data_IF_537388488480
#
_entry.id   IF_537388488480
#
_cell.length_a   1.000
_cell.length_b   1.000
_cell.length_c   1.000
_cell.angle_alpha   90.00
_cell.angle_beta   90.00
_cell.angle_gamma   90.00
#
_symmetry.space_group_name_H-M   'P 1'
#
loop_
_entity.id
_entity.type
_entity.pdbx_description
1 polymer ?
#
# COMPACT_ATOMS: atom_id res chain seq x y z
N UNK A 1 -7.75 -3.13 30.11
CA UNK A 1 -7.58 -4.01 28.75
C UNK A 1 -6.01 -3.14 28.45
N UNK A 2 -5.21 -2.68 29.27
CA UNK A 2 -3.73 -2.57 28.34
C UNK A 2 -3.03 -3.96 29.07
N UNK A 3 -3.37 -4.67 29.94
CA UNK A 3 -2.67 -5.62 30.57
C UNK A 3 -2.53 -6.77 29.69
N UNK A 4 -3.88 -7.03 28.96
CA UNK A 4 -3.87 -8.13 28.02
C UNK A 4 -3.14 -8.09 26.47
N UNK A 5 -2.47 -7.08 26.42
CA UNK A 5 -1.89 -6.19 25.52
C UNK A 5 -0.59 -6.34 25.89
N UNK A 6 0.10 -6.72 27.14
CA UNK A 6 1.21 -6.75 27.51
C UNK A 6 2.00 -8.44 27.67
N UNK A 7 0.57 -9.32 28.09
CA UNK A 7 1.12 -10.71 28.04
C UNK A 7 1.50 -11.13 26.48
N UNK A 8 0.58 -10.89 25.65
CA UNK A 8 0.85 -10.95 24.26
C UNK A 8 2.14 -10.87 23.40
N UNK A 9 3.09 -9.94 23.88
CA UNK A 9 4.10 -9.47 23.67
C UNK A 9 5.23 -10.13 24.41
N UNK A 10 5.27 -10.51 25.53
CA UNK A 10 5.61 -11.36 26.31
C UNK A 10 6.24 -12.94 26.14
N UNK A 11 5.19 -13.64 25.59
CA UNK A 11 5.41 -14.97 25.25
C UNK A 11 6.45 -14.86 23.54
N UNK A 12 6.90 -14.16 22.78
CA UNK A 12 7.96 -14.42 21.97
C UNK A 12 9.20 -14.31 22.63
N UNK A 13 9.59 -15.10 23.71
CA UNK A 13 10.72 -14.86 23.93
C UNK A 13 12.16 -15.59 22.70
N UNK A 14 12.71 -14.04 22.80
CA UNK A 14 13.78 -14.18 21.47
C UNK A 14 14.55 -13.54 22.23
N UNK A 15 15.40 -14.79 22.97
CA UNK A 15 17.14 -14.88 23.32
C UNK A 15 17.79 -15.15 21.98
N UNK A 16 18.59 -14.18 21.17
CA UNK A 16 19.41 -14.02 20.46
C UNK A 16 20.60 -15.44 20.70
N UNK A 17 21.01 -16.63 20.88
CA UNK A 17 21.98 -17.43 20.38
C UNK A 17 21.87 -17.86 19.28
N UNK A 18 21.99 -17.49 18.18
CA UNK A 18 22.81 -17.96 16.93
C UNK A 18 23.88 -19.36 17.08
N UNK A 19 23.66 -20.39 17.33
CA UNK A 19 24.60 -21.23 16.64
C UNK A 19 25.42 -21.24 15.40
N UNK A 20 26.60 -21.09 15.66
CA UNK A 20 27.80 -21.03 14.68
C UNK A 20 27.88 -22.05 13.43
N UNK A 21 27.12 -22.37 12.39
CA UNK A 21 27.29 -23.44 11.28
C UNK A 21 28.10 -22.88 10.27
N UNK A 22 29.16 -23.92 10.27
CA UNK A 22 30.22 -23.74 9.33
C UNK A 22 29.57 -23.92 7.87
N UNK A 23 30.27 -23.30 7.10
CA UNK A 23 29.49 -23.30 5.51
C UNK A 23 30.52 -24.69 5.00
N UNK A 24 29.19 -25.53 4.70
CA UNK A 24 30.11 -26.72 3.13
C UNK A 24 29.89 -26.11 2.09
N UNK A 25 30.91 -25.63 1.52
CA UNK A 25 30.85 -25.18 0.50
C UNK A 25 30.55 -26.24 -0.86
N UNK A 26 29.08 -26.60 -1.31
CA UNK A 26 28.54 -27.01 -1.99
C UNK A 26 28.31 -26.17 -3.61
N UNK A 27 29.48 -26.13 -4.28
CA UNK A 27 29.30 -24.73 -5.71
C UNK A 27 28.58 -25.46 -6.45
N UNK A 28 26.98 -25.68 -6.21
CA UNK A 28 25.90 -25.48 -7.63
C UNK A 28 26.08 -24.28 -8.40
N UNK A 29 25.39 -24.51 -9.25
CA UNK A 29 25.37 -23.27 -10.05
C UNK A 29 24.21 -22.27 -9.99
N UNK A 30 24.67 -21.32 -8.09
CA UNK A 30 24.05 -20.61 -8.04
C UNK A 30 23.80 -19.55 -9.16
N UNK A 31 22.47 -19.70 -9.54
CA UNK A 31 21.76 -18.41 -10.00
C UNK A 31 21.93 -17.27 -9.12
N UNK A 32 22.58 -16.44 -9.73
CA UNK A 32 23.15 -15.12 -9.24
C UNK A 32 22.04 -14.11 -9.76
N UNK A 33 21.28 -14.49 -9.07
CA UNK A 33 19.81 -13.50 -9.05
C UNK A 33 19.68 -12.30 -8.27
N UNK A 34 20.40 -11.43 -8.72
CA UNK A 34 20.54 -9.81 -8.63
C UNK A 34 20.50 -9.53 -6.97
N UNK A 35 21.63 -9.01 -6.88
CA UNK A 35 21.92 -7.88 -5.98
C UNK A 35 21.34 -6.35 -6.23
N UNK A 36 20.42 -6.38 -6.86
CA UNK A 36 19.76 -5.22 -7.36
C UNK A 36 18.92 -4.46 -6.36
N UNK A 37 18.88 -3.54 -5.61
CA UNK A 37 18.57 -2.95 -4.39
C UNK A 37 17.41 -2.14 -5.03
N UNK A 38 16.37 -3.04 -6.11
CA UNK A 38 15.10 -2.55 -6.95
C UNK A 38 14.50 -3.31 -7.06
N UNK A 39 12.63 -3.73 -7.13
CA UNK A 39 11.84 -4.57 -6.64
C UNK A 39 11.81 -5.10 -8.35
N UNK A 40 11.06 -4.35 -9.55
CA UNK A 40 11.28 -4.14 -10.99
C UNK A 40 12.64 -4.44 -11.33
N UNK A 41 13.51 -3.20 -10.79
CA UNK A 41 14.25 -2.70 -11.85
C UNK A 41 14.56 -1.19 -11.39
N UNK A 42 15.50 0.04 -11.64
CA UNK A 42 15.87 1.13 -11.25
C UNK A 42 14.44 2.11 -12.00
N UNK A 43 14.49 2.00 -13.20
CA UNK A 43 13.24 2.12 -14.47
C UNK A 43 11.71 2.30 -14.23
N UNK A 44 11.46 1.26 -13.87
CA UNK A 44 10.21 0.74 -13.52
C UNK A 44 9.80 1.03 -12.26
N UNK A 45 10.84 1.26 -11.34
CA UNK A 45 10.41 1.57 -9.71
C UNK A 45 10.34 2.74 -9.71
N UNK A 46 11.39 3.78 -10.56
CA UNK A 46 11.07 5.21 -10.58
C UNK A 46 9.94 5.69 -11.01
N UNK A 47 9.41 5.07 -11.76
CA UNK A 47 8.10 5.29 -12.49
C UNK A 47 6.89 4.71 -12.14
N UNK A 48 6.97 3.88 -11.30
CA UNK A 48 5.89 2.62 -10.96
C UNK A 48 5.61 2.67 -9.16
N UNK A 49 6.61 2.88 -8.11
CA UNK A 49 6.73 2.58 -7.02
C UNK A 49 7.65 3.61 -6.36
N UNK A 50 8.41 4.45 -7.06
CA UNK A 50 8.47 6.04 -5.93
C UNK A 50 8.34 7.07 -6.74
N UNK A 51 7.37 6.70 -8.01
CA UNK A 51 6.41 7.77 -8.91
C UNK A 51 7.10 9.55 -8.79
N UNK A 52 8.49 8.90 -9.41
CA UNK A 52 9.25 10.83 -8.99
C UNK A 52 8.63 11.76 -10.27
N UNK A 53 7.83 11.47 -10.82
CA UNK A 53 6.46 12.19 -11.65
C UNK A 53 5.97 12.63 -11.13
N UNK A 54 5.36 12.33 -9.94
CA UNK A 54 4.51 13.33 -9.24
C UNK A 54 4.46 14.87 -9.26
N UNK A 55 5.31 15.63 -9.47
CA UNK A 55 5.52 16.82 -9.57
C UNK A 55 5.35 17.37 -10.56
N UNK A 56 5.39 16.47 -11.74
CA UNK A 56 4.75 16.86 -13.41
C UNK A 56 3.21 17.01 -13.10
N UNK A 57 2.51 15.63 -12.72
CA UNK A 57 1.42 15.84 -12.34
C UNK A 57 0.73 16.96 -11.45
N UNK A 58 1.60 17.68 -10.47
CA UNK A 58 0.71 18.72 -10.13
C UNK A 58 1.22 19.88 -10.60
N UNK A 59 2.56 20.12 -11.23
CA UNK A 59 2.28 21.00 -12.23
C UNK A 59 1.01 21.11 -13.31
N UNK A 60 1.16 20.06 -14.11
CA UNK A 60 -0.02 20.17 -14.97
C UNK A 60 -1.92 20.33 -13.95
N UNK A 61 -1.99 19.95 -13.48
CA UNK A 61 -2.87 20.71 -12.97
C UNK A 61 -3.11 21.93 -12.13
N UNK A 62 -1.89 22.44 -11.70
CA UNK A 62 -1.48 23.89 -11.29
C UNK A 62 -1.74 24.90 -12.44
N UNK A 63 -1.41 24.51 -13.86
CA UNK A 63 -1.81 25.42 -14.78
C UNK A 63 -2.87 24.98 -15.91
N UNK A 64 -3.38 23.97 -15.38
CA UNK A 64 -4.61 23.40 -16.11
C UNK A 64 -5.99 24.34 -15.47
N UNK A 65 -6.86 24.22 -16.80
CA UNK A 65 -8.23 24.60 -15.99
C UNK A 65 -8.95 23.84 -15.60
N UNK A 66 -10.29 24.06 -15.15
CA UNK A 66 -11.20 23.41 -14.94
C UNK A 66 -11.56 22.34 -15.48
N UNK A 67 -11.60 22.30 -16.69
CA UNK A 67 -12.24 20.94 -17.75
C UNK A 67 -10.97 20.09 -17.37
N UNK A 68 -10.00 20.27 -17.62
CA UNK A 68 -8.67 19.54 -17.37
C UNK A 68 -8.57 18.78 -16.33
N UNK A 69 -8.39 19.47 -15.02
CA UNK A 69 -8.72 18.89 -13.62
C UNK A 69 -9.71 17.71 -13.57
N UNK A 70 -11.12 18.03 -14.01
CA UNK A 70 -11.94 17.09 -13.85
C UNK A 70 -12.04 16.05 -14.44
N UNK A 71 -11.22 15.87 -15.95
CA UNK A 71 -10.34 15.10 -16.83
C UNK A 71 -9.78 14.03 -15.94
N UNK A 72 -8.45 14.84 -15.13
CA UNK A 72 -7.50 14.07 -14.62
C UNK A 72 -8.00 13.21 -13.62
N UNK A 73 -9.44 13.79 -12.58
CA UNK A 73 -9.93 13.35 -11.46
C UNK A 73 -10.74 11.97 -12.43
N UNK A 74 -11.50 12.37 -13.23
CA UNK A 74 -12.22 11.44 -14.24
C UNK A 74 -11.32 9.70 -14.41
N UNK A 75 -9.73 10.14 -14.94
CA UNK A 75 -9.20 8.86 -14.98
C UNK A 75 -8.38 8.50 -14.04
N UNK A 76 -8.45 9.29 -13.32
CA UNK A 76 -7.69 8.35 -11.88
C UNK A 76 -8.54 7.75 -10.95
N UNK A 77 -9.72 8.45 -10.90
CA UNK A 77 -10.92 7.76 -10.25
C UNK A 77 -11.62 6.39 -11.29
N UNK A 78 -11.86 6.28 -12.32
CA UNK A 78 -11.87 5.51 -13.17
C UNK A 78 -10.94 4.34 -13.44
N UNK A 79 -9.96 4.72 -13.77
CA UNK A 79 -8.96 3.76 -14.63
C UNK A 79 -8.26 3.38 -13.83
N UNK A 80 -7.64 4.20 -12.10
CA UNK A 80 -6.63 3.84 -11.79
C UNK A 80 -6.97 3.87 -10.33
N UNK A 81 -7.91 4.22 -9.31
CA UNK A 81 -8.25 4.05 -8.18
C UNK A 81 -8.87 3.00 -7.65
N UNK A 82 -10.27 2.72 -8.73
CA UNK A 82 -11.11 2.01 -8.43
C UNK A 82 -10.70 0.31 -9.48
N UNK A 83 -10.23 0.45 -10.26
CA UNK A 83 -9.47 -0.89 -10.69
C UNK A 83 -8.35 -1.27 -9.67
N UNK A 84 -7.71 -0.56 -9.00
CA UNK A 84 -6.67 -1.14 -7.93
C UNK A 84 -7.87 -1.74 -7.18
N UNK A 85 -8.90 -1.37 -6.18
CA UNK A 85 -9.36 -1.92 -5.00
C UNK A 85 -10.22 -3.40 -5.70
N UNK A 86 -10.32 -2.99 -6.97
CA UNK A 86 -11.06 -4.73 -7.59
C UNK A 86 -9.97 -5.54 -7.68
N UNK A 87 -8.93 -5.35 -8.37
CA UNK A 87 -8.12 -5.98 -8.67
C UNK A 87 -7.07 -7.19 -7.24
N UNK A 88 -7.17 -6.44 -5.90
CA UNK A 88 -7.54 -7.35 -5.39
C UNK A 88 -8.47 -8.38 -5.07
N UNK A 89 -9.82 -8.02 -4.89
CA UNK A 89 -10.17 -9.36 -5.38
C UNK A 89 -10.09 -10.11 -6.22
N UNK A 90 -9.96 -9.73 -7.67
CA UNK A 90 -9.41 -10.54 -8.53
C UNK A 90 -7.94 -11.40 -8.15
N UNK A 91 -7.53 -10.98 -7.17
CA UNK A 91 -6.14 -11.95 -6.99
C UNK A 91 -6.50 -12.35 -5.93
N UNK A 92 -7.36 -12.19 -4.83
CA UNK A 92 -7.78 -13.70 -3.77
C UNK A 92 -8.91 -15.08 -4.48
N UNK A 93 -9.19 -14.30 -5.31
CA UNK A 93 -10.46 -15.09 -6.42
C UNK A 93 -9.81 -16.37 -7.32
N UNK A 94 -8.96 -15.34 -7.91
CA UNK A 94 -8.08 -15.86 -9.13
C UNK A 94 -6.55 -16.65 -8.78
N UNK A 95 -5.80 -16.25 -7.57
CA UNK A 95 -4.65 -16.77 -6.72
C UNK A 95 -5.31 -17.65 -6.07
N UNK A 96 -5.46 -19.37 -6.83
CA UNK A 96 -5.92 -19.94 -5.70
C UNK A 96 -4.86 -20.84 -4.38
N UNK A 97 -3.69 -19.91 -3.97
CA UNK A 97 -2.52 -20.34 -3.54
C UNK A 97 -3.27 -19.82 -1.35
N UNK A 98 -3.36 -18.66 -1.97
CA UNK A 98 -3.60 -17.86 -0.71
C UNK A 98 -5.02 -18.10 -0.03
N UNK A 99 -5.98 -18.07 -1.18
CA UNK A 99 -7.78 -18.59 -0.85
C UNK A 99 -7.45 -20.03 -0.12
N UNK A 100 -7.10 -20.98 -0.86
CA UNK A 100 -7.19 -22.63 -0.28
C UNK A 100 -6.24 -22.51 1.36
N UNK A 101 -5.56 -21.75 1.60
CA UNK A 101 -4.60 -21.70 2.88
C UNK A 101 -5.78 -21.29 4.08
N UNK A 102 -6.36 -20.11 3.58
CA UNK A 102 -7.87 -19.53 4.55
C UNK A 102 -8.84 -18.98 3.71
N UNK A 103 -9.45 -20.47 3.04
CA UNK A 103 -11.11 -19.88 2.63
C UNK A 103 -12.25 -19.43 3.03
N UNK A 104 -12.28 -20.14 4.77
CA UNK A 104 -13.35 -19.62 5.97
C UNK A 104 -12.43 -18.28 6.46
N UNK A 105 -11.47 -17.61 6.00
CA UNK A 105 -10.86 -15.91 6.58
C UNK A 105 -12.27 -15.64 5.38
N UNK A 106 -11.46 -15.47 3.96
CA UNK A 106 -12.05 -14.59 2.75
C UNK A 106 -13.34 -14.86 2.80
N UNK A 107 -13.90 -15.98 2.97
CA UNK A 107 -15.44 -15.78 2.71
C UNK A 107 -15.78 -15.27 3.97
N UNK A 108 -15.83 -15.76 4.63
CA UNK A 108 -16.81 -15.13 6.36
C UNK A 108 -16.05 -13.83 6.53
N UNK A 109 -14.75 -13.33 6.33
CA UNK A 109 -14.52 -11.44 6.14
C UNK A 109 -15.82 -10.85 5.25
N UNK A 110 -15.91 -11.65 3.69
CA UNK A 110 -16.72 -10.88 3.06
C UNK A 110 -18.07 -10.90 2.97
N UNK A 111 -19.02 -11.98 3.63
CA UNK A 111 -20.24 -11.87 4.05
C UNK A 111 -20.12 -10.71 5.11
N UNK A 112 -19.42 -10.96 5.95
CA UNK A 112 -19.47 -10.00 7.65
C UNK A 112 -19.58 -8.86 6.64
N UNK A 113 -18.50 -7.93 5.68
CA UNK A 113 -18.38 -6.84 5.41
C UNK A 113 -19.93 -6.64 4.39
N UNK A 114 -20.13 -7.22 3.69
CA UNK A 114 -21.51 -7.04 3.01
C UNK A 114 -22.50 -6.82 4.03
N UNK A 115 -23.10 -8.12 5.00
CA UNK A 115 -23.93 -7.92 5.67
C UNK A 115 -24.02 -6.50 6.57
N UNK A 116 -22.91 -6.08 7.14
CA UNK A 116 -22.46 -4.92 7.21
C UNK A 116 -22.86 -3.29 6.90
N UNK A 117 -22.36 -3.90 5.73
CA UNK A 117 -22.45 -2.41 4.81
C UNK A 117 -23.81 -2.11 4.52
N UNK A 118 -24.48 -3.61 3.64
CA UNK A 118 -25.49 -3.69 3.49
C UNK A 118 -27.05 -3.42 4.45
N UNK A 119 -26.69 -4.02 5.92
CA UNK A 119 -27.55 -3.70 6.90
C UNK A 119 -27.49 -2.06 7.89
N UNK A 120 -26.35 -1.71 7.41
CA UNK A 120 -26.24 -0.08 7.97
C UNK A 120 -27.41 0.88 6.61
N UNK A 121 -27.02 0.51 5.69
CA UNK A 121 -27.72 0.88 4.34
C UNK A 121 -29.09 1.14 4.64
N UNK A 122 -29.58 -0.01 4.96
CA UNK A 122 -31.30 -0.29 5.27
C UNK A 122 -31.78 0.32 6.58
N UNK A 123 -30.44 0.12 7.30
CA UNK A 123 -31.48 0.82 8.77
C UNK A 123 -31.03 2.20 8.76
N UNK A 124 -30.11 3.03 8.23
CA UNK A 124 -29.99 4.50 8.00
C UNK A 124 -30.92 5.51 7.24
N UNK A 125 -30.41 4.81 5.94
CA UNK A 125 -30.54 5.70 4.88
C UNK A 125 -29.72 6.25 4.41
N UNK A 126 -28.95 5.72 5.03
CA UNK A 126 -27.44 6.61 4.63
C UNK A 126 -26.27 6.51 4.67
N UNK A 127 -25.30 6.85 3.64
CA UNK A 127 -24.29 5.90 3.25
C UNK A 127 -22.57 6.57 4.15
N UNK A 128 -23.20 8.07 4.80
CA UNK A 128 -22.07 8.95 5.85
C UNK A 128 -21.08 8.49 6.38
N UNK A 129 -21.78 8.01 7.32
CA UNK A 129 -20.77 6.85 8.42
C UNK A 129 -19.99 5.91 7.54
N UNK A 130 -20.49 5.04 6.56
CA UNK A 130 -19.59 4.05 5.86
C UNK A 130 -18.71 4.99 5.46
N UNK A 131 -18.85 5.84 5.00
CA UNK A 131 -17.37 6.51 4.24
C UNK A 131 -16.74 6.87 4.71
N UNK A 132 -16.99 7.76 6.08
CA UNK A 132 -16.17 8.48 7.56
C UNK A 132 -15.10 7.40 7.32
N UNK A 133 -15.90 6.17 7.75
CA UNK A 133 -15.21 4.83 8.43
C UNK A 133 -14.04 4.43 6.96
N UNK A 134 -14.78 4.49 5.82
CA UNK A 134 -14.18 3.99 4.42
C UNK A 134 -12.33 5.01 4.29
N UNK A 135 -12.87 6.33 4.72
CA UNK A 135 -11.99 7.23 4.84
C UNK A 135 -10.85 6.97 5.67
N UNK A 136 -11.41 6.67 7.20
CA UNK A 136 -10.29 6.50 8.12
C UNK A 136 -9.40 5.27 7.97
N UNK A 137 -9.82 4.26 7.31
CA UNK A 137 -9.24 2.99 7.34
C UNK A 137 -8.49 3.56 5.83
N UNK A 138 -8.58 3.98 5.10
CA UNK A 138 -8.13 3.78 3.47
C UNK A 138 -7.02 4.78 3.95
N UNK A 139 -6.94 6.22 4.98
CA UNK A 139 -5.40 6.59 5.32
C UNK A 139 -4.48 5.73 5.94
N UNK A 140 -5.19 4.70 6.79
CA UNK A 140 -4.88 3.70 7.38
C UNK A 140 -3.48 2.58 6.84
N UNK A 141 -4.41 2.21 5.77
CA UNK A 141 -4.06 1.53 4.48
C UNK A 141 -3.17 2.38 3.56
N UNK A 142 -3.22 3.57 3.59
CA UNK A 142 -2.31 4.30 2.42
C UNK A 142 -1.04 4.08 2.99
N UNK A 143 -0.98 4.73 4.74
CA UNK A 143 0.31 5.09 5.31
C UNK A 143 0.85 3.07 5.85
N UNK A 144 0.56 2.41 5.82
CA UNK A 144 0.70 0.92 6.06
C UNK A 144 1.72 0.35 4.33
N UNK A 145 0.83 1.03 3.83
CA UNK A 145 1.50 0.25 2.21
C UNK A 145 2.94 0.96 2.38
N UNK A 146 2.25 2.58 2.17
CA UNK A 146 3.82 3.04 1.94
C UNK A 146 5.25 2.45 2.79
N UNK A 147 5.23 2.50 3.90
CA UNK A 147 6.00 1.65 4.82
C UNK A 147 6.22 0.77 4.77
N UNK A 148 4.97 -0.18 3.72
CA UNK A 148 5.69 -1.42 4.03
C UNK A 148 6.52 -1.88 2.64
N UNK A 149 6.24 -0.85 1.52
CA UNK A 149 7.01 -0.85 0.80
C UNK A 149 8.51 -0.44 0.82
N UNK A 150 8.80 0.64 1.46
CA UNK A 150 9.70 0.95 2.14
C UNK A 150 10.94 0.17 2.42
N UNK A 151 9.80 -0.80 3.69
CA UNK A 151 10.59 -2.06 4.02
C UNK A 151 11.08 -3.14 3.08
N UNK A 152 10.33 -3.28 2.41
CA UNK A 152 10.47 -4.40 1.26
C UNK A 152 12.26 -4.04 0.38
N UNK A 153 12.34 -2.48 0.22
CA UNK A 153 13.54 -1.90 -0.19
C UNK A 153 14.84 -2.20 0.50
N UNK A 154 14.29 -1.72 2.30
CA UNK A 154 15.11 -2.12 3.11
C UNK A 154 16.11 -3.30 3.59
N UNK A 155 14.88 -4.63 2.89
CA UNK A 155 15.44 -5.56 3.16
C UNK A 155 16.16 -6.03 2.17
N UNK A 156 15.97 -5.95 0.76
CA UNK A 156 16.50 -6.01 -0.93
C UNK A 156 18.10 -5.38 -0.72
N UNK A 157 18.03 -3.95 0.32
CA UNK A 157 19.26 -3.00 0.33
C UNK A 157 20.28 -4.04 1.35
N UNK A 158 19.89 -5.09 1.89
CA UNK A 158 20.52 -5.32 3.62
C UNK A 158 20.79 -3.86 4.51
N UNK A 159 19.57 -3.04 4.06
CA UNK A 159 19.95 -1.80 5.04
C UNK A 159 20.55 -1.94 6.47
N UNK A 160 21.11 -1.01 7.21
CA UNK A 160 21.54 -0.83 8.28
C UNK A 160 20.49 -0.19 8.50
N UNK A 161 20.08 0.33 9.89
CA UNK A 161 19.15 1.37 10.19
C UNK A 161 19.97 1.14 12.21
N UNK A 162 20.10 2.40 12.69
CA UNK A 162 20.02 2.87 13.90
C UNK A 162 18.85 2.88 14.76
N UNK A 163 17.45 3.52 13.84
CA UNK A 163 16.13 3.05 14.29
C UNK A 163 15.36 1.45 14.80
N UNK A 164 14.95 1.60 15.94
CA UNK A 164 14.38 0.07 15.71
C UNK A 164 13.24 0.04 14.80
N UNK A 165 12.94 -1.05 14.18
CA UNK A 165 12.03 -1.14 13.06
C UNK A 165 10.59 -0.92 13.42
N UNK A 166 10.00 -0.84 14.60
CA UNK A 166 9.01 -0.32 15.29
C UNK A 166 9.00 1.17 15.37
N UNK A 167 9.61 1.91 15.58
CA UNK A 167 10.04 3.78 16.00
C UNK A 167 10.03 3.84 14.13
N UNK A 168 10.32 3.57 12.94
CA UNK A 168 10.48 3.74 11.78
C UNK A 168 9.41 3.71 11.43
N UNK A 169 8.34 2.42 11.95
CA UNK A 169 7.39 2.55 11.37
C UNK A 169 5.84 3.14 12.04
N UNK A 170 6.03 3.46 13.23
CA UNK A 170 5.17 4.67 14.22
C UNK A 170 5.49 6.26 13.07
N UNK A 171 6.72 6.72 13.33
CA UNK A 171 7.19 7.71 12.52
C UNK A 171 6.95 8.16 11.21
N UNK A 172 7.12 7.09 10.18
CA UNK A 172 6.13 7.03 8.86
C UNK A 172 4.78 7.16 8.90
N UNK A 173 4.12 6.26 9.90
CA UNK A 173 3.08 6.20 9.46
C UNK A 173 1.88 7.36 10.12
N UNK A 174 2.32 8.09 11.27
CA UNK A 174 1.82 8.99 11.99
C UNK A 174 1.65 10.27 11.32
N UNK A 175 3.40 10.46 10.74
CA UNK A 175 3.31 11.56 9.49
C UNK A 175 2.14 11.77 8.21
N UNK A 176 2.35 10.50 7.85
CA UNK A 176 0.91 10.30 6.48
C UNK A 176 0.00 10.22 6.99
N UNK A 177 -0.83 9.88 8.20
CA UNK A 177 -2.20 9.71 8.60
C UNK A 177 -2.26 11.06 9.06
N UNK A 178 -1.41 11.91 9.58
CA UNK A 178 -1.57 13.35 9.78
C UNK A 178 -1.68 13.99 8.90
N UNK A 179 -0.89 13.88 8.11
CA UNK A 179 -0.84 14.62 6.47
C UNK A 179 -2.73 14.47 5.49
N UNK A 180 -3.03 13.19 6.06
CA UNK A 180 -4.45 12.91 5.21
C UNK A 180 -5.64 13.67 6.19
N UNK A 181 -5.39 13.15 7.30
CA UNK A 181 -6.56 13.94 8.91
C UNK A 181 -6.12 15.69 8.45
N UNK A 182 -4.87 15.92 8.41
CA UNK A 182 -5.32 17.42 7.60
C UNK A 182 -5.69 18.19 6.42
N UNK A 183 -5.84 16.87 5.07
CA UNK A 183 -6.39 16.98 4.20
C UNK A 183 -7.56 17.30 4.25
N UNK A 184 -8.53 16.28 5.20
CA UNK A 184 -9.70 16.09 5.79
C UNK A 184 -10.09 17.49 6.54
N UNK A 185 -9.38 17.82 7.20
CA UNK A 185 -10.27 18.88 8.02
C UNK A 185 -9.85 20.31 7.31
N UNK A 186 -9.12 20.18 6.43
CA UNK A 186 -9.23 22.00 5.63
C UNK A 186 -10.64 21.28 4.57
N UNK A 187 -10.76 20.40 4.15
CA UNK A 187 -12.16 20.22 3.62
C UNK A 187 -13.49 20.01 4.35
N UNK A 188 -13.42 20.29 5.44
CA UNK A 188 -14.85 20.25 6.13
C UNK A 188 -14.88 21.68 6.89
N UNK A 189 -14.09 22.18 7.61
CA UNK A 189 -14.24 23.20 8.05
C UNK A 189 -12.83 24.34 8.90
N UNK A 190 -12.38 25.32 8.15
CA UNK A 190 -11.36 26.16 8.89
C UNK A 190 -11.93 26.90 9.89
N UNK A 191 -10.89 26.46 11.32
CA UNK A 191 -11.44 27.19 12.33
C UNK A 191 -10.36 27.40 14.08
N UNK A 192 -10.51 27.28 14.98
CA UNK A 192 -9.67 27.05 15.94
C UNK A 192 -8.60 25.70 16.10
N UNK A 193 -9.28 24.84 15.64
CA UNK A 193 -8.63 23.45 15.56
C UNK A 193 -7.80 23.68 14.88
N UNK A 194 -7.64 24.72 13.44
CA UNK A 194 -6.77 24.93 12.08
C UNK A 194 -5.64 25.52 13.14
N UNK A 195 -5.13 26.45 13.54
CA UNK A 195 -4.64 26.74 14.66
C UNK A 195 -3.77 26.34 15.34
N UNK A 196 -4.49 25.58 15.97
CA UNK A 196 -3.28 24.85 16.63
C UNK A 196 -2.95 23.95 15.80
N UNK A 197 -3.50 23.03 14.65
CA UNK A 197 -3.12 22.17 13.64
C UNK A 197 -1.84 22.90 12.90
N UNK A 198 -1.57 24.18 12.64
CA UNK A 198 -0.60 24.89 12.12
C UNK A 198 0.71 24.69 12.69
N UNK A 199 0.85 25.25 14.30
CA UNK A 199 1.66 24.34 15.23
C UNK A 199 2.47 23.39 15.00
N UNK A 200 1.44 22.30 15.24
CA UNK A 200 1.65 20.73 14.83
C UNK A 200 2.41 20.48 13.55
N UNK A 201 1.97 21.00 12.62
CA UNK A 201 2.18 20.73 11.00
C UNK A 201 4.03 21.04 11.22
N UNK A 202 4.87 21.81 11.71
CA UNK A 202 6.22 22.09 12.17
C UNK A 202 6.41 20.49 12.56
N UNK A 203 5.68 20.26 13.84
CA UNK A 203 6.76 19.15 14.64
C UNK A 203 6.35 17.69 13.96
N UNK A 204 5.54 17.21 13.62
CA UNK A 204 5.34 16.36 12.86
C UNK A 204 6.28 16.25 11.43
N UNK A 205 6.50 17.25 10.68
CA UNK A 205 7.67 17.08 9.82
C UNK A 205 9.37 16.69 10.12
N UNK A 206 9.36 16.34 11.77
CA UNK A 206 10.66 15.67 12.53
C UNK A 206 10.57 14.86 12.18
N UNK A 207 9.19 14.06 12.26
CA UNK A 207 9.15 12.55 11.85
C UNK A 207 9.86 12.01 10.66
N UNK A 208 9.50 12.42 9.77
CA UNK A 208 10.11 11.88 8.44
C UNK A 208 11.23 12.09 8.20
N UNK A 209 11.97 13.31 8.87
CA UNK A 209 13.17 14.16 8.87
C UNK A 209 14.39 13.13 9.83
N UNK A 210 13.94 12.62 10.46
CA UNK A 210 14.26 11.57 11.51
C UNK A 210 14.86 10.19 10.74
N UNK A 211 14.13 9.29 10.06
CA UNK A 211 13.81 8.67 8.97
C UNK A 211 14.47 8.89 7.63
N UNK A 212 14.56 9.91 7.34
CA UNK A 212 15.46 10.67 6.00
C UNK A 212 16.90 10.34 6.71
N UNK A 213 17.21 10.84 7.72
CA UNK A 213 18.37 10.84 8.11
C UNK A 213 18.64 9.58 8.48
N UNK A 214 18.14 8.70 8.89
CA UNK A 214 18.53 7.42 9.36
C UNK A 214 19.40 6.50 7.46
N UNK A 215 18.49 7.06 7.35
CA UNK A 215 18.35 6.11 5.32
C UNK A 215 19.76 6.80 4.44
N UNK A 216 20.07 8.24 4.87
CA UNK A 216 21.24 8.67 4.55
C UNK A 216 22.29 8.29 5.11
N UNK A 217 22.53 8.29 6.68
CA UNK A 217 23.67 8.05 7.42
C UNK A 217 23.95 6.72 6.80
N UNK A 218 23.32 5.98 7.12
CA UNK A 218 23.03 4.20 6.38
C UNK A 218 23.59 4.04 5.29
N UNK A 219 23.48 4.91 4.13
CA UNK A 219 23.72 4.83 2.87
C UNK A 219 24.60 4.05 2.65
N UNK A 220 23.91 3.08 1.27
CA UNK A 220 25.17 2.39 0.35
C UNK A 220 24.34 2.31 -0.52
N UNK A 221 25.47 1.83 -1.92
CA UNK A 221 24.65 2.02 -3.02
C UNK A 221 23.51 0.90 -3.46
N UNK A 222 23.25 -0.07 -2.40
CA UNK A 222 22.70 -1.15 -2.75
C UNK A 222 21.22 -0.16 -1.97
N UNK A 223 21.02 0.56 -1.10
CA UNK A 223 20.23 1.26 -0.98
C UNK A 223 19.41 2.35 -1.65
N UNK A 224 19.94 3.01 -2.61
CA UNK A 224 19.37 3.51 -3.90
C UNK A 224 17.79 3.76 -3.76
N UNK A 225 17.41 2.74 -4.27
CA UNK A 225 15.70 2.26 -4.35
C UNK A 225 15.16 3.00 -2.72
N UNK A 226 15.80 2.11 -1.86
CA UNK A 226 14.75 3.11 -0.55
C UNK A 226 14.93 4.48 -0.67
N UNK A 227 16.23 5.02 -0.90
CA UNK A 227 16.35 6.45 -0.45
C UNK A 227 15.27 7.35 -1.18
N UNK A 228 15.60 6.78 -3.13
CA UNK A 228 15.17 7.64 -3.98
C UNK A 228 13.37 7.48 -3.54
N UNK A 229 12.53 6.02 -3.16
CA UNK A 229 11.21 5.90 -2.81
C UNK A 229 11.01 6.69 -1.68
N UNK A 230 12.06 6.93 -0.36
CA UNK A 230 11.46 7.54 0.91
C UNK A 230 11.42 8.87 0.60
N UNK A 231 12.29 9.58 -0.26
CA UNK A 231 12.85 10.73 -0.11
C UNK A 231 11.48 11.47 -1.35
N UNK A 232 10.88 10.61 -2.08
CA UNK A 232 9.81 10.53 -2.73
C UNK A 232 8.16 10.84 -2.29
N UNK A 233 8.10 9.58 -1.41
CA UNK A 233 6.82 9.92 -0.70
C UNK A 233 6.86 11.12 0.61
N UNK A 234 7.87 10.86 1.22
CA UNK A 234 8.40 12.24 2.15
C UNK A 234 8.16 14.11 1.30
N UNK A 235 8.77 13.69 -0.28
CA UNK A 235 8.62 14.70 -0.36
C UNK A 235 7.07 15.10 -0.91
N UNK A 236 5.98 14.31 -1.51
CA UNK A 236 4.83 14.46 -2.01
C UNK A 236 4.11 14.74 -0.51
N UNK A 237 4.21 14.40 0.85
CA UNK A 237 3.75 14.50 1.76
C UNK A 237 3.86 15.73 2.77
N UNK A 238 5.03 16.20 2.34
CA UNK A 238 5.39 17.16 3.06
C UNK A 238 5.03 18.42 1.96
N UNK A 239 5.22 18.06 1.02
CA UNK A 239 4.28 19.05 0.13
C UNK A 239 3.03 19.25 0.56
N UNK A 240 2.05 18.10 0.36
CA UNK A 240 0.80 18.52 0.69
C UNK A 240 0.42 19.26 2.12
N UNK A 241 1.39 18.64 3.19
CA UNK A 241 1.23 19.46 4.45
C UNK A 241 1.39 21.01 4.18
N UNK A 242 2.49 21.14 3.75
CA UNK A 242 2.92 22.52 3.22
C UNK A 242 2.03 23.28 2.20
N UNK A 243 1.37 22.89 1.47
CA UNK A 243 -0.03 23.31 0.65
C UNK A 243 -1.33 23.77 1.86
N UNK A 244 -0.92 22.90 2.73
CA UNK A 244 -2.58 23.12 3.96
C UNK A 244 -2.09 24.39 4.53
N UNK A 245 -0.50 24.24 4.59
CA UNK A 245 -0.32 25.13 5.49
C UNK A 245 -0.11 26.61 4.95
N UNK A 246 -0.04 26.62 4.03
CA UNK A 246 0.11 27.81 3.49
C UNK A 246 -1.04 28.65 2.11
N UNK A 247 -2.53 27.41 2.60
CA UNK A 247 -3.78 27.98 2.27
C UNK A 247 -4.14 27.95 0.74
N UNK A 248 -3.35 26.65 -0.06
CA UNK A 248 -3.08 26.51 -1.31
C UNK A 248 -3.94 25.50 -1.96
N UNK A 249 -5.27 25.22 -1.93
CA UNK A 249 -6.57 24.21 -2.02
C UNK A 249 -6.11 23.72 -3.33
N UNK A 250 -5.80 24.08 -4.40
CA UNK A 250 -5.77 24.04 -5.47
C UNK A 250 -4.44 22.69 -5.37
N UNK A 251 -3.22 23.44 -5.25
CA UNK A 251 -2.32 22.56 -4.68
C UNK A 251 -2.61 21.25 -3.67
N UNK A 252 -3.10 21.72 -2.95
CA UNK A 252 -3.59 20.60 -2.04
C UNK A 252 -4.21 19.22 -2.58
N UNK A 253 -5.23 19.87 -3.56
CA UNK A 253 -6.27 18.73 -4.41
C UNK A 253 -5.14 18.05 -5.46
N UNK A 254 -4.28 18.94 -6.12
CA UNK A 254 -3.49 17.95 -7.07
C UNK A 254 -2.17 17.10 -6.43
N UNK A 255 -1.75 17.68 -5.38
CA UNK A 255 -1.41 16.39 -4.60
C UNK A 255 -1.68 15.17 -3.87
N UNK A 256 -3.17 15.70 -3.45
CA UNK A 256 -4.07 14.44 -2.77
C UNK A 256 -3.98 13.63 -4.30
N UNK A 257 -4.33 14.01 -5.72
CA UNK A 257 -4.77 13.11 -6.26
C UNK A 257 -3.20 12.59 -7.33
N UNK A 258 -2.54 13.24 -6.75
CA UNK A 258 -0.98 12.33 -6.91
C UNK A 258 -0.83 11.58 -5.84
N UNK A 259 -0.70 11.70 -4.68
CA UNK A 259 -0.81 10.46 -3.31
C UNK A 259 -1.85 9.28 -4.03
N UNK A 260 -3.20 9.50 -4.89
CA UNK A 260 -3.74 8.41 -5.18
C UNK A 260 -3.40 7.56 -6.06
N UNK A 261 -2.48 8.21 -7.07
CA UNK A 261 -1.66 8.05 -8.14
C UNK A 261 -0.59 7.01 -7.96
N UNK A 262 -0.21 7.31 -6.50
CA UNK A 262 1.37 6.58 -5.92
C UNK A 262 0.82 5.11 -5.62
N UNK A 263 -0.13 5.66 -4.61
CA UNK A 263 -0.65 4.89 -4.16
C UNK A 263 -1.11 2.98 -5.08
N UNK A 264 -1.89 4.10 -5.85
CA UNK A 264 -2.26 3.06 -6.66
C UNK A 264 -1.24 2.47 -7.67
N UNK A 265 -0.82 3.03 -8.27
CA UNK A 265 0.69 2.58 -8.88
C UNK A 265 1.32 1.37 -8.40
N UNK A 266 1.83 1.83 -7.25
CA UNK A 266 3.11 0.65 -6.43
C UNK A 266 2.05 -0.48 -5.86
N UNK A 267 0.99 -0.36 -5.86
CA UNK A 267 -0.08 -1.43 -5.58
C UNK A 267 0.14 -2.57 -6.63
N UNK A 268 -0.31 -2.04 -7.52
CA UNK A 268 0.01 -2.85 -8.83
C UNK A 268 0.82 -3.29 -9.57
N UNK A 269 2.30 -2.70 -9.78
CA UNK A 269 3.62 -3.08 -9.47
C UNK A 269 3.89 -3.65 -8.42
N UNK A 270 3.63 -3.58 -7.65
CA UNK A 270 3.71 -4.79 -6.24
C UNK A 270 3.61 -6.24 -6.76
N UNK A 271 2.01 -5.86 -6.81
CA UNK A 271 1.24 -7.40 -7.55
C UNK A 271 1.22 -7.60 -8.60
N UNK A 272 1.92 -7.11 -9.50
CA UNK A 272 2.54 -7.56 -11.05
C UNK A 272 3.95 -8.33 -10.13
N UNK A 273 5.02 -7.56 -9.62
CA UNK A 273 6.01 -8.53 -9.44
C UNK A 273 5.52 -9.94 -8.45
N UNK A 274 5.14 -9.72 -7.37
CA UNK A 274 4.62 -10.96 -6.82
C UNK A 274 4.38 -11.83 -7.97
N UNK A 275 3.73 -11.97 -8.86
CA UNK A 275 2.58 -12.60 -9.64
C UNK A 275 3.88 -13.44 -10.63
N UNK A 276 4.25 -12.19 -11.36
CA UNK A 276 5.52 -12.85 -11.81
C UNK A 276 6.66 -13.89 -11.09
N UNK A 277 7.04 -13.36 -9.55
CA UNK A 277 7.60 -14.21 -8.95
C UNK A 277 7.15 -15.74 -8.54
N UNK A 278 5.98 -16.09 -8.31
CA UNK A 278 5.29 -16.99 -7.94
C UNK A 278 5.15 -17.76 -9.18
N UNK A 279 4.91 -17.54 -10.69
CA UNK A 279 4.74 -18.37 -11.74
C UNK A 279 6.43 -18.77 -12.22
N UNK A 280 8.15 -18.15 -11.29
CA UNK A 280 8.77 -18.65 -11.35
C UNK A 280 9.37 -20.95 -10.76
N UNK A 281 8.41 -20.12 -9.39
CA UNK A 281 9.32 -21.37 -8.21
C UNK A 281 9.07 -22.53 -8.61
N UNK A 282 7.75 -22.61 -9.81
CA UNK A 282 7.31 -24.42 -10.23
C UNK A 282 6.62 -25.08 -9.20
N UNK A 283 5.22 -25.33 -9.95
CA UNK A 283 4.52 -26.37 -9.91
C UNK A 283 3.31 -26.17 -10.89
N UNK A 284 3.45 -26.56 -12.29
CA UNK A 284 2.70 -26.37 -12.97
C UNK A 284 1.40 -26.90 -13.86
N UNK A 285 0.29 -26.50 -12.64
CA UNK A 285 -0.92 -27.59 -13.23
C UNK A 285 -1.34 -27.33 -14.67
N UNK A 286 -1.97 -27.93 -15.35
CA UNK A 286 -2.18 -27.42 -16.82
C UNK A 286 -3.18 -25.99 -17.14
N UNK A 287 -3.96 -25.73 -15.75
CA UNK A 287 -4.96 -24.22 -15.93
C UNK A 287 -3.52 -23.56 -15.83
N UNK A 288 -2.83 -23.69 -15.05
CA UNK A 288 -1.61 -22.62 -14.54
C UNK A 288 -0.87 -21.62 -15.57
N UNK A 289 -1.15 -22.92 -16.62
CA UNK A 289 -0.85 -22.02 -17.97
C UNK A 289 -1.36 -20.80 -19.07
N UNK A 290 -2.62 -20.96 -18.67
CA UNK A 290 -3.05 -19.71 -18.77
C UNK A 290 -3.11 -18.62 -18.14
N UNK A 291 -2.97 -18.66 -16.56
CA UNK A 291 -2.05 -18.05 -15.23
C UNK A 291 -1.18 -17.37 -16.32
N UNK A 292 0.12 -17.90 -15.87
CA UNK A 292 1.82 -17.77 -16.67
C UNK A 292 1.66 -17.27 -17.89
N UNK A 293 0.31 -17.52 -18.73
CA UNK A 293 0.25 -16.87 -19.93
C UNK A 293 0.00 -15.40 -19.51
N UNK A 294 -1.10 -15.20 -19.07
CA UNK A 294 -1.87 -13.64 -18.24
C UNK A 294 -0.77 -12.98 -17.19
N UNK A 295 0.29 -13.77 -17.03
CA UNK A 295 1.50 -13.19 -16.01
C UNK A 295 2.59 -12.44 -16.74
N UNK A 296 2.58 -13.49 -17.59
CA UNK A 296 3.70 -13.07 -18.56
C UNK A 296 3.21 -11.41 -19.48
N UNK A 297 2.25 -11.64 -19.97
CA UNK A 297 1.57 -10.28 -20.21
C UNK A 297 0.97 -9.52 -19.23
N UNK A 298 1.28 -9.17 -17.79
CA UNK A 298 0.38 -8.67 -16.47
C UNK A 298 0.28 -7.57 -17.23
N UNK A 299 1.41 -6.47 -17.42
CA UNK A 299 0.56 -5.36 -17.95
C UNK A 299 -0.46 -4.69 -19.23
N UNK A 300 -0.43 -5.86 -20.16
CA UNK A 300 -1.95 -5.77 -21.32
C UNK A 300 -3.04 -6.59 -20.54
N UNK A 301 -3.08 -7.05 -19.27
CA UNK A 301 -3.99 -8.25 -18.65
C UNK A 301 -4.54 -6.91 -17.66
N UNK A 302 -3.77 -6.02 -17.25
CA UNK A 302 -3.96 -5.42 -16.10
C UNK A 302 -4.63 -3.96 -17.03
N UNK A 303 -4.02 -3.77 -18.08
CA UNK A 303 -4.61 -2.45 -18.88
C UNK A 303 -5.94 -2.68 -19.43
N UNK A 304 -6.19 -4.13 -19.99
CA UNK A 304 -7.55 -4.64 -19.99
C UNK A 304 -8.71 -4.44 -18.81
N UNK A 305 -8.41 -5.18 -17.97
CA UNK A 305 -8.74 -4.80 -16.40
C UNK A 305 -9.10 -3.45 -16.08
N UNK A 306 -7.95 -3.13 -16.18
CA UNK A 306 -8.71 -1.20 -15.70
C UNK A 306 -9.52 -0.48 -17.05
N UNK A 307 -9.86 -0.73 -18.08
CA UNK A 307 -10.21 -0.49 -19.17
C UNK A 307 -11.63 -1.20 -18.92
N UNK A 308 -12.05 -2.24 -18.95
CA UNK A 308 -13.44 -2.86 -18.71
C UNK A 308 -14.18 -2.49 -17.06
N UNK A 309 -13.44 -2.33 -16.02
CA UNK A 309 -13.69 -2.07 -15.24
C UNK A 309 -13.64 -0.87 -15.21
N UNK A 310 -13.78 0.78 -15.39
CA UNK A 310 -13.68 2.05 -15.63
C UNK A 310 -14.34 2.22 -16.59
N UNK A 311 -14.59 1.42 -17.53
CA UNK A 311 -15.86 1.59 -18.46
C UNK A 311 -17.18 1.54 -17.62
N UNK A 312 -17.05 0.06 -17.00
CA UNK A 312 -18.70 -0.63 -16.75
C UNK A 312 -18.57 0.50 -15.31
N UNK A 313 -17.61 1.23 -14.41
CA UNK A 313 -17.92 1.64 -13.18
C UNK A 313 -18.45 2.92 -13.33
N UNK A 314 -18.43 3.56 -14.64
CA UNK A 314 -18.31 4.67 -15.10
C UNK A 314 -19.97 4.87 -15.83
N UNK A 315 -20.34 3.50 -16.23
CA UNK A 315 -21.76 3.46 -16.73
C UNK A 315 -22.86 3.15 -15.73
N UNK A 316 -22.32 2.26 -14.68
CA UNK A 316 -22.75 2.35 -13.12
C UNK A 316 -23.39 3.55 -12.66
N UNK A 317 -22.10 4.32 -12.47
CA UNK A 317 -22.04 5.58 -11.25
C UNK A 317 -23.28 6.35 -12.32
N UNK A 318 -23.58 6.01 -13.64
CA UNK A 318 -24.49 7.06 -14.18
C UNK A 318 -26.43 7.23 -14.18
N UNK A 319 -26.66 5.66 -13.23
CA UNK A 319 -27.64 4.89 -13.82
C UNK A 319 -27.85 4.53 -12.03
N UNK A 320 -26.78 4.20 -11.22
CA UNK A 320 -27.41 3.87 -9.99
C UNK A 320 -26.11 4.27 -8.85
N UNK A 321 -25.88 5.56 -9.23
CA UNK A 321 -24.54 6.25 -7.89
C UNK A 321 -24.48 5.86 -6.30
N UNK A 322 -26.01 5.93 -5.44
CA UNK A 322 -25.81 5.44 -4.08
C UNK A 322 -25.39 3.81 -4.51
N UNK A 323 -25.99 2.66 -5.54
CA UNK A 323 -25.68 1.56 -5.40
C UNK A 323 -24.21 1.20 -5.60
N UNK A 324 -23.75 2.03 -7.12
CA UNK A 324 -22.61 1.67 -6.83
C UNK A 324 -21.09 2.10 -6.12
N UNK A 325 -21.88 3.37 -5.20
CA UNK A 325 -21.19 3.72 -4.39
C UNK A 325 -21.36 3.04 -2.70
N UNK A 326 -22.25 2.30 -2.69
CA UNK A 326 -22.55 1.38 -1.75
C UNK A 326 -21.28 -0.20 -2.24
N UNK A 327 -21.63 -0.81 -2.99
CA UNK A 327 -20.55 -1.57 -3.77
C UNK A 327 -19.14 -0.97 -3.82
N UNK A 328 -18.85 -0.09 -4.25
CA UNK A 328 -16.75 0.49 -3.83
C UNK A 328 -16.88 0.94 -2.62
N UNK A 329 -17.37 0.86 -1.28
CA UNK A 329 -17.45 0.89 0.29
C UNK A 329 -17.29 -0.45 0.21
N UNK A 330 -18.17 -1.57 0.30
CA UNK A 330 -18.00 -2.88 0.01
C UNK A 330 -16.46 -3.29 -0.76
N UNK A 331 -16.42 -3.04 -1.71
CA UNK A 331 -14.73 -3.83 -2.49
C UNK A 331 -13.86 -2.68 -1.54
N UNK A 332 -13.66 -1.61 -1.09
CA UNK A 332 -12.67 -1.14 -0.27
C UNK A 332 -12.19 -1.81 1.10
N UNK A 333 -13.09 -1.83 2.19
CA UNK A 333 -13.35 -2.79 2.94
C UNK A 333 -12.67 -4.22 2.54
N UNK A 334 -13.36 -5.13 1.68
CA UNK A 334 -12.93 -6.45 1.66
C UNK A 334 -11.28 -6.31 0.78
N UNK A 335 -11.24 -5.11 0.04
CA UNK A 335 -9.43 -4.75 -0.49
C UNK A 335 -8.44 -4.73 0.53
N UNK A 336 -9.10 -4.12 2.09
CA UNK A 336 -8.20 -3.54 2.69
C UNK A 336 -7.86 -4.38 3.92
N UNK A 337 -9.11 -5.34 4.25
CA UNK A 337 -8.57 -6.62 5.13
C UNK A 337 -7.94 -7.92 4.23
N UNK A 338 -8.23 -7.89 3.06
CA UNK A 338 -7.28 -8.63 2.22
C UNK A 338 -6.09 -8.64 1.79
N UNK A 339 -5.49 -7.37 1.23
CA UNK A 339 -4.30 -6.48 1.46
C UNK A 339 -3.57 -6.82 2.61
N UNK A 340 -4.21 -6.86 3.96
CA UNK A 340 -3.48 -7.00 5.30
C UNK A 340 -3.23 -8.69 5.37
N UNK A 341 -3.77 -9.10 5.30
CA UNK A 341 -3.88 -11.03 4.86
C UNK A 341 -2.76 -11.58 4.10
N UNK A 342 -2.78 -11.06 2.70
CA UNK A 342 -1.72 -11.45 1.49
C UNK A 342 -0.39 -10.97 1.89
N UNK A 343 -0.61 -9.84 2.58
CA UNK A 343 1.19 -9.73 2.44
C UNK A 343 1.90 -9.94 4.39
N UNK A 344 1.06 -10.68 4.82
CA UNK A 344 1.77 -11.02 6.42
C UNK A 344 2.55 -12.33 5.68
N UNK A 345 4.06 -12.14 6.04
CA UNK A 345 4.85 -13.48 5.85
C UNK A 345 4.51 -14.66 6.83
N UNK A 346 4.19 -15.78 6.03
CA UNK A 346 3.90 -16.79 7.04
C UNK A 346 5.42 -17.42 7.73
N UNK A 347 4.92 -17.53 8.88
CA UNK A 347 5.81 -18.16 10.07
C UNK A 347 5.79 -19.50 9.19
N UNK A 348 6.69 -20.17 8.73
CA UNK A 348 6.70 -21.41 8.42
C UNK A 348 7.30 -22.01 9.37
N UNK A 349 6.63 -22.72 10.81
CA UNK A 349 6.79 -23.91 11.67
C UNK A 349 7.64 -24.95 11.40
N UNK A 350 8.76 -24.62 11.36
CA UNK A 350 9.65 -25.85 10.97
C UNK A 350 9.31 -27.02 12.50
N UNK A 351 8.46 -27.55 12.21
CA UNK A 351 8.74 -28.77 13.03
C UNK A 351 10.19 -28.86 13.67
N UNK A 352 10.83 -28.71 15.18
CA UNK A 352 12.15 -28.85 15.69
C UNK A 352 11.81 -30.48 15.87
N UNK A 353 12.68 -30.99 14.69
CA UNK A 353 12.94 -32.39 14.68
C UNK A 353 13.65 -32.73 16.45
N UNK A 354 13.02 -33.07 17.33
CA UNK A 354 13.75 -33.14 18.34
C UNK A 354 14.86 -34.48 18.69
N UNK A 355 16.24 -33.44 18.40
CA UNK A 355 17.17 -33.86 18.32
C UNK A 355 17.17 -34.99 19.12
N UNK A 356 16.88 -36.37 19.09
CA UNK A 356 17.01 -37.60 19.76
C UNK A 356 18.00 -37.51 20.65
N UNK A 357 17.86 -38.09 21.86
CA UNK A 357 18.61 -38.33 22.80
C UNK A 357 20.30 -39.58 22.34
N UNK A 358 21.03 -38.91 22.28
CA UNK A 358 22.36 -40.26 22.34
C UNK A 358 22.94 -40.29 23.74
#
# INVERSE_FOLDING_TARGET
MSDLLQEEFQSAGITDTVPSVRPTNNDGPETRSQKSGWILGPWMDLLLIANVFWPMLVLIQYFDDVSSRQAIQFWQIYFITTPHRWSTLGLVLLDRNPYRARPRFFLGFAIAVVLICVGIRIGTGELTCLLAIDYAWNAWHFASQHHGIYRIYGRLAQARTFLPGWLEKIMLRAFMLYCIVRVAQVAIRPGTLSDFLVVLDWVVLILPCVVLFDCLWNWNRHSMGRLVYLVSVVGLFSGMLWAIHSGFPAIVLALTTASAWFHASEYLAVVGWRMHKQSGDGEIDARDRIFQWIASRWVFSLLIFVVVLGSCSWLFEHQFVETWLLLNVIVAFLHYGYDGSLWKKRKVNIPVESAGAC
#
